data_IF_518187747233
#
_entry.id   IF_518187747233
#
_cell.length_a   1.000
_cell.length_b   1.000
_cell.length_c   1.000
_cell.angle_alpha   90.00
_cell.angle_beta   90.00
_cell.angle_gamma   90.00
#
_symmetry.space_group_name_H-M   'P 1'
#
loop_
_entity.id
_entity.type
_entity.pdbx_description
1 polymer ?
#
# COMPACT_ATOMS: atom_id res chain seq x y z
N UNK A 1 -13.09 24.43 -41.79
CA UNK A 1 -14.53 23.98 -41.13
C UNK A 1 -13.79 24.05 -39.59
N UNK A 2 -14.14 24.58 -38.56
CA UNK A 2 -13.80 24.51 -37.20
C UNK A 2 -15.39 23.54 -36.62
N UNK A 3 -14.63 22.32 -36.41
CA UNK A 3 -15.92 21.79 -35.67
C UNK A 3 -15.19 21.81 -34.02
N UNK A 4 -15.95 23.31 -33.28
CA UNK A 4 -15.84 23.84 -31.98
C UNK A 4 -16.60 22.84 -31.44
N UNK A 5 -15.94 21.93 -30.70
CA UNK A 5 -16.47 20.70 -30.12
C UNK A 5 -17.48 21.15 -29.11
N UNK A 6 -18.78 20.09 -29.60
CA UNK A 6 -19.57 20.33 -28.36
C UNK A 6 -19.02 19.02 -27.52
N UNK A 7 -18.37 20.00 -26.19
CA UNK A 7 -17.99 19.05 -24.73
C UNK A 7 -19.40 18.70 -24.25
N UNK A 8 -20.35 17.87 -24.30
CA UNK A 8 -21.87 17.33 -24.21
C UNK A 8 -21.98 17.73 -22.92
N UNK A 9 -23.19 18.52 -22.33
CA UNK A 9 -23.28 18.83 -21.37
C UNK A 9 -23.66 17.50 -19.73
N UNK A 10 -23.43 16.82 -20.31
CA UNK A 10 -24.06 15.66 -19.74
C UNK A 10 -22.28 14.89 -19.37
N UNK A 11 -21.11 15.13 -19.99
CA UNK A 11 -20.06 14.58 -19.59
C UNK A 11 -19.04 15.26 -18.33
N UNK A 12 -19.38 16.70 -18.54
CA UNK A 12 -19.12 17.59 -17.92
C UNK A 12 -20.25 17.33 -16.35
N UNK A 13 -21.64 16.93 -16.41
CA UNK A 13 -21.95 16.98 -14.99
C UNK A 13 -22.06 15.57 -14.20
N UNK A 14 -21.28 14.61 -15.00
CA UNK A 14 -20.87 13.67 -14.68
C UNK A 14 -19.27 13.83 -13.81
N UNK A 15 -18.50 14.04 -14.42
CA UNK A 15 -17.30 14.55 -13.76
C UNK A 15 -17.74 15.19 -12.60
N UNK A 16 -18.14 16.47 -12.39
CA UNK A 16 -18.07 16.94 -11.65
C UNK A 16 -19.07 16.22 -10.17
N UNK A 17 -20.08 15.45 -10.40
CA UNK A 17 -20.40 14.56 -9.73
C UNK A 17 -19.50 13.40 -8.84
N UNK A 18 -18.73 12.92 -9.74
CA UNK A 18 -17.59 12.27 -9.65
C UNK A 18 -16.61 12.72 -8.96
N UNK A 19 -16.48 13.67 -9.23
CA UNK A 19 -15.46 14.63 -7.89
C UNK A 19 -16.03 14.65 -6.99
N UNK A 20 -16.88 15.04 -6.52
CA UNK A 20 -17.85 15.65 -5.31
C UNK A 20 -17.83 14.33 -4.24
N UNK A 21 -18.52 13.33 -5.29
CA UNK A 21 -18.56 11.71 -4.88
C UNK A 21 -17.18 11.32 -4.40
N UNK A 22 -15.84 11.32 -4.70
CA UNK A 22 -14.92 10.50 -4.31
C UNK A 22 -14.28 11.60 -3.64
N UNK A 23 -14.70 12.97 -3.29
CA UNK A 23 -13.99 13.61 -2.45
C UNK A 23 -14.63 13.25 -0.74
N UNK A 24 -15.69 13.33 -1.41
CA UNK A 24 -16.44 12.93 0.31
C UNK A 24 -16.01 11.43 0.60
N UNK A 25 -16.03 10.25 -0.40
CA UNK A 25 -15.35 9.24 0.51
C UNK A 25 -14.00 9.24 0.70
N UNK A 26 -13.13 9.85 0.42
CA UNK A 26 -11.85 10.32 0.62
C UNK A 26 -11.99 10.70 2.26
N UNK A 27 -12.71 11.98 2.17
CA UNK A 27 -12.90 12.37 3.55
C UNK A 27 -12.85 10.95 4.77
N UNK A 28 -13.20 10.25 4.44
CA UNK A 28 -13.93 8.96 5.60
C UNK A 28 -12.34 7.83 5.72
N UNK A 29 -12.29 7.23 3.96
CA UNK A 29 -10.81 6.43 3.97
C UNK A 29 -9.78 7.05 4.79
N UNK A 30 -9.51 8.57 4.51
CA UNK A 30 -8.77 9.27 4.76
C UNK A 30 -8.38 9.39 6.50
N UNK A 31 -9.96 9.72 7.10
CA UNK A 31 -10.09 9.55 8.44
C UNK A 31 -9.40 7.91 9.24
N UNK A 32 -9.71 6.87 8.25
CA UNK A 32 -9.47 5.66 8.52
C UNK A 32 -8.31 4.97 8.61
N UNK A 33 -7.19 5.63 7.20
CA UNK A 33 -6.13 5.44 6.47
C UNK A 33 -5.45 5.90 8.07
N UNK A 34 -5.43 7.39 8.39
CA UNK A 34 -4.82 8.13 9.64
C UNK A 34 -4.95 7.28 10.59
N UNK A 35 -6.36 6.71 11.39
CA UNK A 35 -6.24 6.16 12.23
C UNK A 35 -5.31 5.02 12.34
N UNK A 36 -5.79 4.08 11.89
CA UNK A 36 -5.07 2.77 11.47
C UNK A 36 -3.84 2.57 11.36
N UNK A 37 -2.79 3.95 10.27
CA UNK A 37 -1.50 3.50 10.43
C UNK A 37 -1.26 4.54 11.76
N UNK A 38 -1.17 5.45 12.37
CA UNK A 38 -0.71 6.62 13.36
C UNK A 38 -1.26 6.48 14.40
N UNK A 39 -2.81 5.69 15.37
CA UNK A 39 -2.98 5.68 16.37
C UNK A 39 -3.35 4.48 16.64
N UNK A 40 -3.55 3.26 15.94
CA UNK A 40 -3.93 1.63 16.17
C UNK A 40 -2.40 1.49 16.43
N UNK A 41 -1.82 1.19 18.07
CA UNK A 41 -0.83 0.83 18.35
C UNK A 41 -0.45 -1.02 17.92
N UNK A 42 -1.49 -1.78 17.53
CA UNK A 42 -1.82 -2.95 17.15
C UNK A 42 -1.34 -3.39 15.49
N UNK A 43 -1.94 -2.08 14.85
CA UNK A 43 -2.31 -1.93 13.35
C UNK A 43 -0.73 -1.26 12.74
N UNK A 44 -0.23 -0.24 13.13
CA UNK A 44 0.56 0.75 13.19
C UNK A 44 2.00 -0.18 12.02
N UNK A 45 2.36 -0.01 10.75
CA UNK A 45 3.44 -0.68 10.65
C UNK A 45 4.78 -0.15 11.18
N UNK A 46 4.80 0.89 12.23
CA UNK A 46 5.91 0.88 13.01
C UNK A 46 5.92 0.73 14.53
N UNK A 47 6.85 -0.19 14.22
CA UNK A 47 7.94 -0.58 15.55
C UNK A 47 7.60 -0.11 16.41
N UNK A 48 7.24 -0.85 17.71
CA UNK A 48 7.71 -0.68 19.28
C UNK A 48 8.45 -0.66 19.88
N UNK A 49 9.85 -1.21 18.93
CA UNK A 49 10.94 -0.21 18.92
C UNK A 49 11.76 -0.34 17.76
N UNK A 50 11.87 1.04 17.57
CA UNK A 50 13.16 0.99 16.28
C UNK A 50 14.51 1.18 16.72
N UNK A 51 15.07 0.26 16.11
CA UNK A 51 16.65 0.01 16.22
C UNK A 51 16.81 1.63 15.30
N UNK A 52 17.76 2.32 15.54
CA UNK A 52 18.32 3.18 14.98
C UNK A 52 19.22 2.51 13.66
N UNK A 53 18.79 3.84 12.61
CA UNK A 53 19.61 3.33 11.32
C UNK A 53 20.99 2.58 11.47
N UNK A 54 21.94 3.13 12.39
CA UNK A 54 23.26 2.32 12.54
C UNK A 54 23.10 0.94 13.64
N UNK A 55 21.93 0.78 13.69
CA UNK A 55 21.62 -0.94 14.73
C UNK A 55 21.41 -1.30 13.85
N UNK A 56 20.73 -1.09 13.05
CA UNK A 56 20.25 -1.93 11.71
C UNK A 56 21.38 -2.43 10.89
N UNK A 57 22.33 -1.30 10.28
CA UNK A 57 23.28 -1.67 9.60
C UNK A 57 24.28 -2.40 9.79
N UNK A 58 24.30 -2.88 12.17
CA UNK A 58 25.22 -3.65 12.46
C UNK A 58 24.13 -4.56 12.81
N UNK A 59 23.33 -5.00 11.95
CA UNK A 59 22.39 -6.56 12.29
C UNK A 59 21.81 -6.48 12.98
N UNK A 60 21.71 -5.50 14.37
CA UNK A 60 20.54 -5.47 15.42
C UNK A 60 19.38 -5.58 15.02
N UNK A 61 18.45 -6.24 15.52
CA UNK A 61 17.12 -6.89 15.18
C UNK A 61 16.08 -5.97 16.27
N UNK A 62 14.88 -5.00 16.24
CA UNK A 62 13.85 -5.02 17.13
C UNK A 62 13.87 -5.95 18.71
N UNK A 63 13.58 -5.69 19.07
CA UNK A 63 12.94 -6.50 20.35
C UNK A 63 11.42 -6.24 20.38
N UNK A 64 10.55 -7.29 20.19
CA UNK A 64 9.00 -7.71 19.74
C UNK A 64 8.64 -8.07 21.38
N UNK A 65 7.53 -8.47 21.58
CA UNK A 65 6.79 -8.76 22.77
C UNK A 65 6.60 -10.38 23.05
N UNK A 66 6.82 -11.28 23.81
CA UNK A 66 7.55 -12.55 23.53
C UNK A 66 6.08 -12.96 22.95
N UNK A 67 4.55 -13.22 23.28
CA UNK A 67 3.82 -13.01 22.28
C UNK A 67 3.86 -13.22 20.63
N UNK A 68 4.61 -12.55 20.56
CA UNK A 68 4.67 -11.84 19.03
C UNK A 68 5.86 -12.89 18.29
N UNK A 69 6.90 -13.28 19.49
CA UNK A 69 7.81 -14.11 19.22
C UNK A 69 7.14 -15.16 19.33
N UNK A 70 6.65 -15.88 19.95
CA UNK A 70 5.80 -17.34 20.00
C UNK A 70 5.10 -17.55 18.68
N UNK A 71 4.25 -16.79 18.29
CA UNK A 71 3.29 -16.64 17.47
C UNK A 71 4.26 -16.78 15.74
N UNK A 72 5.20 -16.22 15.41
CA UNK A 72 6.14 -16.21 14.47
C UNK A 72 6.82 -17.47 14.78
N UNK A 73 7.14 -18.14 15.76
CA UNK A 73 7.75 -19.44 16.05
C UNK A 73 6.80 -20.44 15.54
N UNK A 74 5.62 -20.63 15.96
CA UNK A 74 4.63 -21.46 15.74
C UNK A 74 4.02 -21.50 14.22
N UNK A 75 4.08 -20.17 13.46
CA UNK A 75 4.03 -20.35 12.40
C UNK A 75 5.15 -20.74 11.20
N UNK A 76 6.32 -20.59 11.47
CA UNK A 76 7.74 -21.15 11.09
C UNK A 76 7.25 -22.86 11.00
N UNK A 77 7.26 -22.99 12.07
CA UNK A 77 7.37 -24.89 12.50
C UNK A 77 6.11 -25.13 11.08
N UNK A 78 4.59 -24.53 11.62
CA UNK A 78 3.71 -25.41 10.48
C UNK A 78 4.54 -24.87 9.35
N UNK A 79 5.01 -24.07 8.81
CA UNK A 79 5.49 -23.67 7.59
C UNK A 79 6.45 -24.82 7.04
N UNK A 80 7.77 -25.57 7.79
CA UNK A 80 9.05 -26.45 8.05
C UNK A 80 8.18 -27.22 7.97
N UNK A 81 6.81 -27.61 8.30
CA UNK A 81 6.28 -29.32 8.20
C UNK A 81 6.64 -29.17 6.71
N UNK A 82 5.81 -28.97 6.79
CA UNK A 82 5.63 -28.93 4.69
C UNK A 82 7.02 -28.83 3.92
N UNK A 83 8.05 -28.77 4.44
CA UNK A 83 9.42 -28.91 3.92
C UNK A 83 10.36 -29.33 4.57
N UNK A 84 10.67 -30.80 4.28
CA UNK A 84 11.72 -31.12 4.72
C UNK A 84 13.22 -30.65 4.97
N UNK A 85 14.16 -30.11 5.24
CA UNK A 85 15.17 -29.53 4.94
C UNK A 85 16.33 -31.19 4.73
N UNK A 86 16.67 -30.87 3.22
CA UNK A 86 17.54 -31.45 2.51
C UNK A 86 18.78 -30.72 3.01
N UNK A 87 19.18 -30.65 4.01
CA UNK A 87 20.45 -29.63 4.73
C UNK A 87 20.91 -31.11 5.04
N UNK A 88 22.14 -31.51 4.74
CA UNK A 88 23.30 -32.89 5.29
C UNK A 88 23.23 -32.39 7.14
N UNK A 89 23.17 -32.98 7.87
CA UNK A 89 23.95 -32.71 9.40
C UNK A 89 25.07 -33.01 9.55
N UNK A 90 26.40 -31.92 9.21
CA UNK A 90 27.32 -31.99 9.33
C UNK A 90 27.57 -30.14 10.04
N UNK A 91 27.32 -30.19 11.14
CA UNK A 91 28.21 -28.37 11.11
C UNK A 91 27.26 -27.66 11.89
N UNK A 92 26.29 -28.64 12.96
CA UNK A 92 25.35 -27.86 14.01
C UNK A 92 26.90 -27.68 15.18
N UNK A 93 27.88 -26.55 15.14
CA UNK A 93 27.95 -25.77 16.32
C UNK A 93 26.91 -24.54 16.96
N UNK A 94 26.92 -25.26 18.23
CA UNK A 94 26.24 -24.47 19.36
C UNK A 94 25.28 -23.07 18.88
N UNK A 95 24.55 -23.13 19.77
CA UNK A 95 23.15 -21.94 20.58
C UNK A 95 23.31 -21.18 19.16
N UNK A 96 22.44 -20.90 18.03
CA UNK A 96 21.74 -20.31 17.36
C UNK A 96 20.54 -19.68 18.75
N UNK A 97 20.73 -18.66 19.02
CA UNK A 97 19.62 -17.83 19.32
C UNK A 97 18.40 -18.08 18.35
N UNK A 98 17.43 -18.47 19.40
CA UNK A 98 16.12 -18.93 18.41
C UNK A 98 15.43 -17.24 18.01
N UNK A 99 15.81 -17.48 15.89
CA UNK A 99 15.65 -16.27 15.74
C UNK A 99 14.98 -14.98 16.07
N UNK A 100 14.51 -14.54 16.77
CA UNK A 100 13.97 -13.15 17.30
C UNK A 100 12.80 -13.10 15.72
N UNK A 101 11.87 -13.07 16.11
CA UNK A 101 10.69 -12.33 14.77
C UNK A 101 11.37 -10.98 14.18
N UNK A 102 11.64 -11.40 12.99
CA UNK A 102 11.77 -9.65 11.81
C UNK A 102 10.59 -9.74 11.97
N UNK A 103 10.69 -7.57 11.66
CA UNK A 103 9.62 -7.12 11.74
C UNK A 103 8.81 -7.39 10.23
N UNK A 104 9.51 -7.99 9.12
CA UNK A 104 8.58 -8.63 8.06
C UNK A 104 7.95 -9.63 8.32
N UNK A 105 7.98 -10.64 9.47
CA UNK A 105 7.58 -12.21 9.94
C UNK A 105 6.36 -11.33 10.89
N UNK A 106 6.34 -10.55 11.65
CA UNK A 106 5.14 -9.47 12.05
C UNK A 106 4.42 -9.66 11.66
N UNK A 107 4.41 -8.71 10.17
CA UNK A 107 4.18 -7.79 9.16
C UNK A 107 3.05 -9.19 8.44
N UNK A 108 4.08 -10.18 8.38
CA UNK A 108 3.29 -11.45 7.45
C UNK A 108 2.29 -12.21 8.67
N UNK A 109 1.97 -11.70 9.68
CA UNK A 109 1.62 -12.67 11.00
C UNK A 109 0.37 -12.03 10.85
N UNK A 110 0.56 -10.34 10.86
CA UNK A 110 -0.76 -9.42 10.79
C UNK A 110 -1.71 -9.77 9.53
N UNK A 111 -0.80 -9.92 8.37
CA UNK A 111 -1.85 -10.25 7.29
C UNK A 111 -2.17 -11.71 6.86
N UNK A 112 -1.92 -11.94 7.34
CA UNK A 112 -2.37 -14.06 7.10
C UNK A 112 -4.09 -14.10 7.88
N UNK A 113 -4.33 -13.23 8.42
CA UNK A 113 -5.57 -13.16 9.16
C UNK A 113 -6.92 -12.79 7.35
N UNK A 114 -7.05 -13.74 6.81
CA UNK A 114 -7.84 -13.43 5.40
C UNK A 114 -9.12 -12.68 5.49
N UNK A 115 -9.92 -12.61 6.65
CA UNK A 115 -10.76 -11.38 6.27
C UNK A 115 -10.49 -9.92 6.46
N UNK A 116 -9.20 -9.91 7.20
CA UNK A 116 -8.63 -8.47 7.82
C UNK A 116 -7.66 -8.17 6.02
N UNK A 117 -7.32 -9.40 5.77
CA UNK A 117 -6.29 -9.19 4.51
C UNK A 117 -7.02 -8.99 2.93
N UNK A 118 -8.30 -9.20 2.89
CA UNK A 118 -8.94 -8.61 1.88
C UNK A 118 -9.35 -7.64 2.52
N UNK A 119 -10.06 -7.23 3.66
CA UNK A 119 -10.80 -5.98 3.97
C UNK A 119 -9.16 -4.74 3.74
N UNK A 120 -8.28 -5.12 4.08
CA UNK A 120 -7.24 -4.34 4.41
C UNK A 120 -6.83 -3.71 2.40
N UNK A 121 -6.53 -4.82 1.75
CA UNK A 121 -6.53 -5.00 0.19
C UNK A 121 -7.56 -3.92 -0.34
N UNK A 122 -8.71 -4.59 0.00
CA UNK A 122 -9.91 -3.93 -0.77
C UNK A 122 -9.94 -2.50 0.03
N UNK A 123 -9.47 -2.21 1.10
CA UNK A 123 -9.53 -0.79 1.60
C UNK A 123 -8.88 0.01 0.58
N UNK A 124 -7.25 -0.31 0.83
CA UNK A 124 -6.20 0.33 -0.52
C UNK A 124 -6.29 0.41 -1.66
N UNK A 125 -7.40 -0.56 -2.21
CA UNK A 125 -7.41 -0.77 -3.47
C UNK A 125 -8.30 0.37 -4.19
N UNK A 126 -9.09 0.70 -2.85
CA UNK A 126 -10.01 1.69 -2.89
C UNK A 126 -10.22 3.21 -2.84
N UNK A 127 -9.05 3.47 -2.03
CA UNK A 127 -7.95 4.60 -1.51
C UNK A 127 -7.62 5.09 -2.55
N UNK A 128 -6.70 4.19 -3.12
CA UNK A 128 -5.83 4.40 -4.28
C UNK A 128 -6.59 5.20 -5.42
N UNK A 129 -7.74 4.02 -6.18
CA UNK A 129 -8.74 4.38 -6.80
C UNK A 129 -9.05 5.82 -6.67
N UNK A 130 -9.65 5.87 -5.87
CA UNK A 130 -10.55 7.52 -5.26
C UNK A 130 -9.72 8.62 -5.48
N UNK A 131 -8.04 8.23 -4.67
CA UNK A 131 -7.17 9.82 -4.12
C UNK A 131 -6.61 9.73 -5.86
N UNK A 132 -6.64 8.68 -6.87
CA UNK A 132 -5.55 9.08 -8.39
C UNK A 132 -6.76 9.72 -8.43
N UNK A 133 -7.62 9.02 -8.62
CA UNK A 133 -9.04 9.98 -9.95
C UNK A 133 -9.22 11.47 -8.98
N UNK A 134 -9.54 11.53 -7.44
CA UNK A 134 -9.67 12.68 -7.01
C UNK A 134 -8.63 14.07 -7.53
N UNK A 135 -7.51 13.30 -7.32
CA UNK A 135 -6.03 14.36 -7.15
C UNK A 135 -6.53 14.56 -9.06
N UNK A 136 -5.60 14.15 -9.68
CA UNK A 136 -5.79 14.12 -11.06
C UNK A 136 -6.43 14.59 -11.87
N UNK A 137 -7.90 14.26 -11.49
CA UNK A 137 -9.40 15.04 -12.03
C UNK A 137 -8.84 16.61 -11.79
N UNK A 138 -8.38 16.71 -10.47
CA UNK A 138 -8.21 18.30 -9.90
C UNK A 138 -7.00 18.77 -10.79
N UNK A 139 -5.80 18.12 -11.19
CA UNK A 139 -4.57 18.55 -11.45
C UNK A 139 -5.31 18.74 -13.13
N UNK A 140 -6.09 18.16 -13.65
CA UNK A 140 -6.60 18.36 -14.92
C UNK A 140 -7.70 19.44 -15.10
N UNK A 141 -8.37 19.87 -13.90
CA UNK A 141 -8.78 21.39 -14.59
C UNK A 141 -7.64 22.29 -14.31
N UNK A 142 -7.03 22.17 -13.43
CA UNK A 142 -5.70 23.34 -13.14
C UNK A 142 -5.27 23.46 -14.52
N UNK A 143 -4.68 22.53 -15.25
CA UNK A 143 -3.96 22.34 -16.06
C UNK A 143 -4.45 22.60 -17.23
N UNK A 144 -6.15 22.79 -17.40
CA UNK A 144 -7.16 23.17 -18.13
C UNK A 144 -7.25 24.66 -18.01
N UNK A 145 -7.29 25.30 -17.01
CA UNK A 145 -7.71 26.51 -16.75
C UNK A 145 -6.06 27.46 -16.85
N UNK A 146 -4.70 26.99 -16.67
CA UNK A 146 -4.01 27.50 -16.64
C UNK A 146 -2.76 27.14 -18.44
N UNK A 147 -3.04 26.49 -19.11
CA UNK A 147 -2.22 25.98 -19.98
C UNK A 147 -3.08 26.85 -21.33
N UNK A 148 -3.06 27.69 -21.75
CA UNK A 148 -3.59 28.62 -23.11
C UNK A 148 -3.00 27.98 -24.16
N UNK A 149 -2.51 27.34 -24.71
CA UNK A 149 -1.58 26.67 -25.89
C UNK A 149 -2.65 25.02 -25.67
N UNK A 150 -3.17 25.31 -27.08
CA UNK A 150 -4.30 23.56 -27.15
C UNK A 150 -3.66 22.54 -27.17
N UNK A 151 -2.38 22.26 -27.59
CA UNK A 151 -1.34 21.67 -28.00
C UNK A 151 -0.86 20.82 -26.72
N UNK A 152 -0.22 22.13 -26.17
CA UNK A 152 0.15 22.09 -24.68
C UNK A 152 -0.71 21.61 -23.55
N UNK A 153 -1.92 21.90 -23.91
CA UNK A 153 -3.07 21.38 -22.81
C UNK A 153 -3.66 19.65 -22.83
N UNK A 154 -3.71 19.79 -23.96
CA UNK A 154 -4.02 18.10 -24.56
C UNK A 154 -2.80 17.21 -24.10
N UNK A 155 -1.50 17.55 -24.37
CA UNK A 155 -0.21 16.71 -23.85
C UNK A 155 -0.01 17.20 -22.26
N UNK A 156 -0.34 17.81 -21.80
CA UNK A 156 -0.63 18.06 -20.19
C UNK A 156 -1.05 17.55 -19.31
N UNK A 157 -2.50 17.49 -20.08
CA UNK A 157 -3.70 16.63 -19.96
C UNK A 157 -3.47 14.94 -19.66
N UNK A 158 -3.09 14.50 -20.99
CA UNK A 158 -2.48 13.19 -21.09
C UNK A 158 -1.56 12.73 -20.56
N UNK A 159 -0.43 12.81 -20.40
CA UNK A 159 0.77 13.20 -19.45
C UNK A 159 -0.26 12.73 -18.10
N UNK A 160 -0.43 13.96 -17.64
CA UNK A 160 -1.06 13.67 -16.25
C UNK A 160 -2.15 12.38 -16.37
N UNK A 161 -2.94 11.67 -16.74
CA UNK A 161 -3.46 10.75 -16.74
C UNK A 161 -2.45 9.58 -17.35
N UNK A 162 -2.01 9.70 -17.87
CA UNK A 162 -0.90 8.40 -18.13
C UNK A 162 0.45 8.48 -16.65
N UNK A 163 0.63 9.23 -16.16
CA UNK A 163 1.11 8.88 -14.49
C UNK A 163 0.17 8.72 -13.67
N UNK A 164 -1.32 9.11 -13.76
CA UNK A 164 -2.06 8.89 -12.59
C UNK A 164 -2.35 6.92 -13.09
N UNK A 165 -2.16 6.31 -13.88
CA UNK A 165 -2.35 5.32 -14.42
C UNK A 165 -1.06 4.34 -14.32
N UNK A 166 0.37 5.06 -14.35
CA UNK A 166 1.13 4.00 -13.94
C UNK A 166 1.25 4.22 -12.43
N UNK A 167 1.05 5.27 -11.91
CA UNK A 167 0.87 4.89 -10.34
C UNK A 167 -0.09 4.04 -9.70
N UNK A 168 -0.86 4.30 -10.40
CA UNK A 168 -2.46 2.86 -10.25
C UNK A 168 -1.81 1.84 -10.00
N UNK A 169 -1.75 1.18 -11.74
CA UNK A 169 -0.59 -0.44 -11.36
C UNK A 169 0.16 -0.39 -10.71
N UNK A 170 1.08 0.04 -10.23
CA UNK A 170 1.84 -0.43 -9.52
C UNK A 170 1.88 0.04 -8.08
N UNK A 171 0.57 0.67 -7.27
CA UNK A 171 0.00 0.64 -6.45
C UNK A 171 -0.55 -0.73 -6.16
N UNK A 172 -1.67 -1.02 -7.25
CA UNK A 172 -2.31 -1.92 -7.00
C UNK A 172 -1.82 -3.31 -7.39
N UNK A 173 -0.97 -3.14 -7.81
CA UNK A 173 0.47 -4.53 -7.44
C UNK A 173 0.85 -4.64 -6.51
N UNK A 174 1.40 -3.72 -5.93
CA UNK A 174 2.17 -3.27 -4.68
C UNK A 174 1.17 -4.11 -3.61
N UNK A 175 0.08 -3.75 -3.43
CA UNK A 175 -1.28 -3.72 -2.72
C UNK A 175 -1.71 -5.41 -3.15
N UNK A 176 -1.66 -6.01 -4.29
CA UNK A 176 -2.45 -7.36 -4.40
C UNK A 176 -0.87 -8.16 -4.05
N UNK A 177 0.32 -8.38 -4.48
CA UNK A 177 1.01 -9.14 -4.20
C UNK A 177 1.60 -8.88 -2.78
N UNK A 178 1.51 -8.22 -1.59
CA UNK A 178 1.61 -7.73 -0.59
C UNK A 178 1.21 -9.42 0.49
N UNK A 179 1.52 -10.18 0.99
CA UNK A 179 1.17 -11.26 2.03
C UNK A 179 1.09 -12.40 0.61
N UNK A 180 1.26 -12.27 -0.35
CA UNK A 180 1.11 -13.70 -1.08
C UNK A 180 2.70 -13.76 -1.03
N UNK A 181 2.75 -15.16 -0.60
CA UNK A 181 4.41 -15.98 -0.27
C UNK A 181 4.41 -16.42 -1.75
N UNK A 182 5.28 -15.23 -2.23
CA UNK A 182 5.71 -16.10 -4.16
C UNK A 182 7.05 -16.55 -3.51
#
# INVERSE_FOLDING_TARGET
MATKYGRTARSSAFQWFTHRITGTFLIFLLITHFWVQHYNRTTASVTHSVVTAEEADRGILPTYPEEANEAVRERRLNQEGDRQPIIPAEGRSAQQPVASATPYDVLMLRLADPVYAVLWKGFNLLFLLFALHHGFYGVSNILSDYIRNDMLRVGAIALSWTVALVLFLIGAYSVIVAGLNV
#
